data_IF_014113298085
#
_entry.id   IF_014113298085
#
_cell.length_a   1.000
_cell.length_b   1.000
_cell.length_c   1.000
_cell.angle_alpha   90.00
_cell.angle_beta   90.00
_cell.angle_gamma   90.00
#
_symmetry.space_group_name_H-M   'P 1'
#
loop_
_entity.id
_entity.type
_entity.pdbx_description
1 polymer ?
#
# COMPACT_ATOMS: atom_id res chain seq x y z
N UNK A 1 -8.90 9.97 12.14
CA UNK A 1 -8.74 8.15 12.36
C UNK A 1 -7.30 7.68 12.32
N UNK A 2 -6.62 6.76 12.91
CA UNK A 2 -5.56 6.74 12.71
C UNK A 2 -4.86 5.76 12.25
N UNK A 3 -4.25 6.46 10.50
CA UNK A 3 -4.14 4.99 9.74
C UNK A 3 -3.58 3.89 9.94
N UNK A 4 -2.26 3.92 11.29
CA UNK A 4 -1.74 2.91 11.58
C UNK A 4 -2.79 1.89 12.51
N UNK A 5 -4.21 2.27 13.10
CA UNK A 5 -5.22 1.62 14.06
C UNK A 5 -6.79 1.65 12.95
N UNK A 6 -6.46 0.69 12.54
CA UNK A 6 -7.77 0.07 12.02
C UNK A 6 -7.65 -1.13 12.79
N UNK A 7 -8.08 -1.37 14.27
CA UNK A 7 -8.76 -2.70 14.54
C UNK A 7 -10.34 -1.97 14.82
N UNK A 8 -11.34 -2.40 14.65
CA UNK A 8 -12.42 -2.70 14.65
C UNK A 8 -12.58 -2.15 16.46
N UNK A 9 -13.63 -1.23 16.55
CA UNK A 9 -13.40 -0.91 17.40
C UNK A 9 -14.78 -1.68 18.46
N UNK A 10 -14.56 -3.15 18.44
CA UNK A 10 -14.97 -3.73 18.96
C UNK A 10 -14.15 -4.83 19.69
N UNK A 11 -13.13 -4.92 20.52
CA UNK A 11 -12.80 -5.73 21.62
C UNK A 11 -11.97 -4.73 22.59
N UNK A 12 -12.80 -5.63 24.24
CA UNK A 12 -11.83 -4.73 25.48
C UNK A 12 -11.17 -5.57 25.47
N UNK A 13 -9.81 -5.06 26.27
CA UNK A 13 -8.88 -5.33 26.98
C UNK A 13 -8.38 -6.53 27.39
N UNK A 14 -7.06 -6.77 27.31
CA UNK A 14 -6.18 -7.29 28.99
C UNK A 14 -5.19 -6.99 28.29
N UNK A 15 -4.52 -6.18 29.64
CA UNK A 15 -3.42 -6.14 30.08
C UNK A 15 -2.29 -7.60 30.22
N UNK A 16 -1.35 -7.83 29.82
CA UNK A 16 -0.55 -8.29 30.58
C UNK A 16 0.84 -7.94 30.26
N UNK A 17 1.45 -7.98 31.52
CA UNK A 17 2.97 -7.63 32.30
C UNK A 17 3.86 -9.18 31.79
N UNK A 18 5.03 -8.51 30.85
CA UNK A 18 5.59 -9.97 30.35
C UNK A 18 7.11 -9.27 30.68
N UNK A 19 7.90 -10.19 31.46
CA UNK A 19 9.15 -10.21 31.49
C UNK A 19 9.88 -9.87 30.50
N UNK A 20 11.11 -8.99 30.14
CA UNK A 20 11.79 -8.94 29.28
C UNK A 20 12.85 -9.63 29.80
N UNK A 21 13.34 -10.80 29.35
CA UNK A 21 14.33 -11.80 29.29
C UNK A 21 15.49 -11.42 28.09
N UNK A 22 16.14 -10.86 28.20
CA UNK A 22 17.26 -10.43 27.33
C UNK A 22 18.30 -11.70 27.02
N UNK A 23 17.26 -12.04 25.82
CA UNK A 23 18.28 -13.62 24.77
C UNK A 23 18.84 -12.83 23.79
N UNK A 24 20.03 -13.08 23.38
CA UNK A 24 20.88 -12.53 23.13
C UNK A 24 20.81 -13.47 21.59
N UNK A 25 20.67 -12.26 20.65
CA UNK A 25 20.04 -12.63 19.46
C UNK A 25 21.15 -13.69 18.02
N UNK A 26 20.25 -14.36 17.83
CA UNK A 26 20.95 -15.78 17.19
C UNK A 26 22.12 -14.85 16.00
N UNK A 27 22.56 -15.50 15.39
CA UNK A 27 23.26 -14.93 14.57
C UNK A 27 22.66 -14.64 13.02
N UNK A 28 22.72 -13.47 12.33
CA UNK A 28 21.59 -13.16 11.25
C UNK A 28 21.98 -14.62 9.95
N UNK A 29 21.10 -15.29 9.91
CA UNK A 29 20.56 -16.22 8.44
C UNK A 29 19.90 -15.20 7.55
N UNK A 30 20.83 -15.12 6.65
CA UNK A 30 19.96 -14.71 5.40
C UNK A 30 18.21 -15.04 4.79
N UNK A 31 17.30 -14.30 4.93
CA UNK A 31 15.99 -15.08 4.51
C UNK A 31 16.22 -15.46 3.42
N UNK A 32 16.15 -16.90 3.31
CA UNK A 32 15.67 -17.84 2.04
C UNK A 32 14.17 -16.67 1.49
N UNK A 33 14.88 -16.18 0.34
CA UNK A 33 13.59 -15.22 0.04
C UNK A 33 12.99 -16.34 -1.00
N UNK A 34 12.28 -16.93 -0.13
CA UNK A 34 10.83 -17.82 -1.02
C UNK A 34 9.38 -17.24 -1.43
N UNK A 35 10.09 -16.06 -1.63
CA UNK A 35 8.40 -15.57 -1.79
C UNK A 35 8.68 -14.04 -2.78
N UNK A 36 7.51 -13.85 -3.74
CA UNK A 36 7.50 -12.68 -4.23
C UNK A 36 6.70 -11.34 -3.43
N UNK A 37 7.59 -10.44 -3.02
CA UNK A 37 7.33 -9.19 -2.04
C UNK A 37 7.00 -8.47 -2.77
N UNK A 38 5.97 -7.19 -2.59
CA UNK A 38 5.96 -5.85 -3.00
C UNK A 38 5.46 -4.36 -1.73
N UNK A 39 6.46 -3.57 -2.05
CA UNK A 39 5.99 -2.49 -1.59
C UNK A 39 4.91 -1.54 -2.55
N UNK A 40 4.52 -1.04 -1.82
CA UNK A 40 3.35 -0.08 -2.74
C UNK A 40 3.20 1.40 -1.62
N UNK A 41 2.89 2.70 -2.41
CA UNK A 41 3.03 3.71 -1.87
C UNK A 41 1.69 4.30 -2.54
N UNK A 42 1.28 4.49 -1.62
CA UNK A 42 -0.66 4.97 -2.02
C UNK A 42 -0.83 6.18 -1.63
N UNK A 43 -1.07 7.12 -2.60
CA UNK A 43 -1.08 8.49 -2.74
C UNK A 43 -2.83 9.11 -2.88
N UNK A 44 -3.62 9.23 -2.02
CA UNK A 44 -4.93 9.80 -2.86
C UNK A 44 -4.82 11.46 -2.46
N UNK A 45 -5.51 11.89 -3.33
CA UNK A 45 -5.17 13.54 -3.25
C UNK A 45 -6.97 14.13 -4.07
N UNK A 46 -7.98 14.78 -2.93
CA UNK A 46 -9.04 15.58 -3.17
C UNK A 46 -9.26 16.92 -3.59
N UNK A 47 -8.88 17.49 -4.80
CA UNK A 47 -8.78 18.51 -5.44
C UNK A 47 -10.63 19.05 -4.75
N UNK A 48 -10.51 20.17 -3.73
CA UNK A 48 -11.62 20.80 -3.31
C UNK A 48 -11.92 21.72 -4.87
N UNK A 49 -11.24 22.96 -4.46
CA UNK A 49 -10.90 23.64 -5.43
C UNK A 49 -9.91 24.16 -5.88
N UNK A 50 -9.59 25.20 -6.61
CA UNK A 50 -8.14 25.99 -6.94
C UNK A 50 -6.97 25.81 -6.04
N UNK A 51 -7.73 25.92 -5.13
CA UNK A 51 -6.40 26.78 -3.95
C UNK A 51 -6.55 25.37 -3.22
N UNK A 52 -6.84 24.43 -2.75
CA UNK A 52 -7.31 23.33 -1.41
C UNK A 52 -7.07 21.93 -2.32
N UNK A 53 -6.14 21.53 -2.07
CA UNK A 53 -6.08 19.94 -2.33
C UNK A 53 -5.62 19.33 -0.93
N UNK A 54 -6.37 18.06 -0.82
CA UNK A 54 -6.53 17.28 0.42
C UNK A 54 -5.44 15.82 0.32
N UNK A 55 -4.53 15.88 0.65
CA UNK A 55 -3.48 14.67 0.10
C UNK A 55 -3.61 13.93 1.00
N UNK A 56 -3.48 12.67 1.18
CA UNK A 56 -3.00 11.13 1.84
C UNK A 56 -2.10 10.60 1.54
N UNK A 57 -0.97 10.26 2.23
CA UNK A 57 0.01 8.66 1.48
C UNK A 57 -0.27 7.70 2.62
N UNK A 58 -0.13 6.81 2.01
CA UNK A 58 0.21 5.75 2.85
C UNK A 58 1.67 4.37 2.28
N UNK A 59 2.40 3.79 2.91
CA UNK A 59 3.20 2.74 2.62
C UNK A 59 2.56 1.91 2.99
N UNK A 60 2.70 0.66 2.39
CA UNK A 60 2.46 -0.63 2.48
C UNK A 60 3.91 -1.51 2.03
N UNK A 61 4.24 -2.62 3.09
CA UNK A 61 4.40 -4.22 2.47
C UNK A 61 3.84 -4.87 2.34
N UNK A 62 3.87 -5.47 1.32
CA UNK A 62 2.27 -6.50 1.12
C UNK A 62 0.96 -6.11 1.98
N UNK A 63 0.37 -6.39 2.59
CA UNK A 63 -0.86 -5.92 3.51
C UNK A 63 -0.49 -5.10 4.91
N UNK A 64 0.90 -5.30 5.58
CA UNK A 64 1.33 -4.50 6.10
C UNK A 64 1.49 -2.75 6.00
N UNK A 65 1.14 -2.55 6.60
CA UNK A 65 1.37 -0.63 6.86
C UNK A 65 2.40 -0.23 7.62
N UNK A 66 3.50 0.15 6.32
CA UNK A 66 4.45 0.77 7.24
C UNK A 66 4.80 2.14 8.00
N UNK A 67 3.66 2.94 7.33
CA UNK A 67 3.36 4.52 7.80
C UNK A 67 2.87 5.28 6.86
N UNK A 68 2.36 6.41 7.35
CA UNK A 68 1.79 7.54 6.48
C UNK A 68 2.16 8.91 6.75
N UNK A 69 1.95 9.79 5.47
CA UNK A 69 2.29 11.07 5.63
C UNK A 69 1.55 11.83 6.34
N UNK A 70 2.01 12.42 7.12
CA UNK A 70 0.89 13.55 7.58
C UNK A 70 0.81 14.87 7.35
N UNK A 71 0.27 15.23 6.51
CA UNK A 71 -0.35 16.22 5.93
C UNK A 71 0.22 17.80 6.55
N UNK A 72 0.05 17.94 7.86
CA UNK A 72 0.19 19.13 8.76
C UNK A 72 1.31 19.09 9.30
N UNK A 73 2.00 18.22 9.62
CA UNK A 73 3.48 18.08 10.17
C UNK A 73 4.40 17.98 8.92
N UNK A 74 4.06 17.66 7.98
CA UNK A 74 4.81 17.26 6.80
C UNK A 74 5.71 16.21 7.06
N UNK A 75 5.10 15.35 7.62
CA UNK A 75 6.27 14.19 8.12
C UNK A 75 5.78 12.39 7.67
N UNK A 76 6.41 11.91 8.15
CA UNK A 76 6.08 10.23 8.08
C UNK A 76 5.77 10.09 9.51
N UNK A 77 4.68 9.55 9.40
CA UNK A 77 4.65 8.71 10.75
C UNK A 77 4.79 7.07 10.58
N UNK A 78 5.30 6.36 11.33
CA UNK A 78 5.34 5.26 11.47
C UNK A 78 4.70 3.91 12.51
N UNK A 79 4.01 2.93 11.56
CA UNK A 79 2.74 2.41 11.89
C UNK A 79 3.73 0.74 12.62
N UNK A 80 4.83 0.45 11.84
CA UNK A 80 5.29 -0.53 12.84
C UNK A 80 6.85 0.03 13.37
N UNK A 81 7.21 -1.10 14.62
CA UNK A 81 8.33 -0.28 15.21
C UNK A 81 9.73 -0.96 15.11
N UNK A 82 9.36 -1.71 13.90
CA UNK A 82 10.43 -2.38 13.17
C UNK A 82 11.05 -1.52 11.88
N UNK A 83 10.52 -0.24 11.54
CA UNK A 83 10.07 0.23 9.98
C UNK A 83 11.21 1.05 10.06
N UNK A 84 10.89 2.28 11.27
CA UNK A 84 12.05 3.36 11.46
C UNK A 84 13.19 2.89 11.33
N UNK A 85 13.83 1.74 12.31
CA UNK A 85 15.44 1.70 12.57
C UNK A 85 15.88 0.32 11.32
N UNK A 86 14.98 0.02 10.57
CA UNK A 86 15.03 -0.60 9.32
C UNK A 86 16.03 -0.20 8.49
N UNK A 87 16.26 1.51 8.23
CA UNK A 87 16.88 2.57 7.64
C UNK A 87 17.92 3.52 8.32
N UNK A 88 19.41 3.84 8.18
CA UNK A 88 19.28 5.76 8.69
C UNK A 88 18.69 6.04 8.83
N UNK A 89 18.85 7.22 9.95
CA UNK A 89 18.01 8.49 9.99
C UNK A 89 17.99 9.81 8.27
N UNK A 90 19.55 9.48 7.93
CA UNK A 90 19.92 10.19 6.60
C UNK A 90 18.78 9.48 5.15
N UNK A 91 18.28 8.80 5.78
CA UNK A 91 17.73 7.81 4.45
C UNK A 91 16.42 8.24 4.57
N UNK A 92 15.46 8.17 5.83
CA UNK A 92 14.58 8.81 5.81
C UNK A 92 14.27 10.23 5.74
N UNK A 93 15.40 10.98 5.87
CA UNK A 93 15.05 12.48 5.58
C UNK A 93 15.34 12.51 4.43
N UNK A 94 15.65 11.77 3.56
CA UNK A 94 16.02 11.62 1.79
C UNK A 94 14.58 11.35 1.85
N UNK A 95 13.96 10.23 1.94
CA UNK A 95 12.44 9.86 1.67
C UNK A 95 11.54 10.73 1.88
N UNK A 96 11.36 11.35 3.17
CA UNK A 96 10.61 12.42 4.00
C UNK A 96 10.30 13.83 2.70
N UNK A 97 11.62 14.29 2.28
CA UNK A 97 12.31 15.52 1.45
C UNK A 97 11.05 15.00 0.04
N UNK A 98 12.05 14.22 -0.29
CA UNK A 98 11.20 13.88 -1.91
C UNK A 98 9.60 13.67 -1.63
N UNK A 99 8.87 12.88 -0.83
CA UNK A 99 7.75 12.94 -0.50
C UNK A 99 7.17 14.34 -0.62
N UNK A 100 7.77 15.07 0.15
CA UNK A 100 7.24 16.95 0.46
C UNK A 100 7.39 17.26 -1.25
N UNK A 101 8.61 17.39 -1.39
CA UNK A 101 8.41 17.98 -2.62
C UNK A 101 7.75 17.39 -3.89
N UNK A 102 7.61 16.16 -3.92
CA UNK A 102 6.54 15.31 -5.00
C UNK A 102 4.85 16.03 -4.53
N UNK A 103 4.93 15.94 -3.24
CA UNK A 103 3.52 16.07 -3.38
C UNK A 103 3.21 17.45 -3.40
N UNK A 104 3.82 18.71 -3.34
CA UNK A 104 3.56 20.06 -3.39
C UNK A 104 3.18 20.45 -5.19
N UNK A 105 4.51 19.84 -5.44
CA UNK A 105 4.86 19.62 -7.14
C UNK A 105 3.19 19.44 -7.92
N UNK A 106 3.35 18.27 -7.25
CA UNK A 106 1.93 17.36 -8.07
C UNK A 106 0.47 17.57 -7.25
N UNK A 107 0.35 18.08 -6.45
CA UNK A 107 -0.89 19.46 -6.51
C UNK A 107 -0.55 20.30 -7.57
N UNK A 108 0.49 21.41 -7.49
CA UNK A 108 0.78 22.30 -8.17
C UNK A 108 0.59 21.98 -9.42
N UNK A 109 0.95 20.86 -10.30
CA UNK A 109 0.63 20.60 -11.54
C UNK A 109 -0.81 19.70 -12.15
N UNK A 110 -1.63 19.04 -11.15
CA UNK A 110 -2.78 18.31 -11.23
C UNK A 110 -3.67 19.84 -11.63
N UNK A 111 -3.46 20.68 -10.19
CA UNK A 111 -4.28 21.95 -10.18
C UNK A 111 -3.76 23.23 -11.28
N UNK A 112 -3.24 22.57 -12.04
CA UNK A 112 -2.96 23.86 -13.30
C UNK A 112 -3.48 22.92 -14.77
N UNK A 113 -3.30 21.99 -14.89
CA UNK A 113 -3.91 20.66 -15.79
C UNK A 113 -5.30 21.08 -15.60
N UNK A 114 -5.74 20.92 -14.44
CA UNK A 114 -7.58 21.32 -14.36
C UNK A 114 -7.84 22.24 -14.39
N UNK A 115 -7.42 23.46 -14.68
CA UNK A 115 -7.97 24.84 -14.72
C UNK A 115 -7.15 25.09 -16.41
N UNK A 116 -6.43 24.53 -16.87
CA UNK A 116 -6.30 24.10 -18.69
C UNK A 116 -7.29 23.35 -19.10
N UNK A 117 -8.19 22.59 -18.92
CA UNK A 117 -9.00 21.76 -19.19
C UNK A 117 -10.03 21.80 -18.87
N UNK A 118 -10.59 23.11 -18.49
CA UNK A 118 -12.13 23.28 -17.57
C UNK A 118 -12.72 22.18 -16.64
N UNK A 119 -11.55 21.27 -16.06
CA UNK A 119 -12.35 19.85 -14.99
C UNK A 119 -12.84 20.94 -14.07
N UNK A 120 -14.23 20.24 -13.73
CA UNK A 120 -15.02 20.72 -12.48
C UNK A 120 -14.02 20.07 -11.23
N UNK A 121 -14.60 20.46 -10.04
CA UNK A 121 -14.42 20.25 -8.58
C UNK A 121 -15.41 19.95 -8.19
N UNK A 122 -15.21 19.26 -7.00
CA UNK A 122 -14.09 18.51 -6.78
C UNK A 122 -13.96 17.46 -7.53
N UNK A 123 -12.11 16.89 -7.75
CA UNK A 123 -11.61 15.82 -8.31
C UNK A 123 -10.87 15.18 -7.41
N UNK A 124 -11.05 13.32 -8.05
CA UNK A 124 -10.23 13.25 -6.87
C UNK A 124 -9.36 12.15 -7.91
N UNK A 125 -7.91 12.47 -7.22
CA UNK A 125 -6.31 11.78 -8.16
C UNK A 125 -6.26 10.77 -7.33
N UNK A 126 -5.89 9.52 -8.04
CA UNK A 126 -5.04 8.57 -7.20
C UNK A 126 -3.23 7.89 -7.95
N UNK A 127 -2.71 7.82 -7.01
CA UNK A 127 -1.30 7.35 -7.49
C UNK A 127 -0.99 5.94 -6.25
N UNK A 128 -0.74 5.24 -7.15
CA UNK A 128 -0.04 3.73 -6.50
C UNK A 128 1.51 3.61 -7.69
N UNK A 129 2.41 3.51 -6.67
CA UNK A 129 3.46 3.24 -6.98
C UNK A 129 4.41 2.28 -6.25
N UNK A 130 5.60 1.58 -6.90
CA UNK A 130 6.28 0.71 -5.34
C UNK A 130 7.19 -0.25 -6.81
N UNK A 131 7.50 -1.42 -6.31
CA UNK A 131 8.43 -1.99 -6.91
C UNK A 131 8.15 -3.67 -6.57
N UNK A 132 8.54 -4.14 -7.15
CA UNK A 132 8.01 -6.33 -6.01
C UNK A 132 9.36 -6.73 -6.66
N UNK A 133 10.25 -7.51 -5.59
CA UNK A 133 10.94 -8.27 -5.89
C UNK A 133 10.68 -9.44 -5.75
N UNK A 134 11.45 -10.69 -6.69
CA UNK A 134 10.69 -11.81 -6.99
C UNK A 134 11.76 -12.34 -6.33
N UNK A 135 11.77 -13.95 -6.97
CA UNK A 135 12.44 -14.79 -5.70
C UNK A 135 13.47 -15.13 -6.69
N UNK A 136 13.49 -14.86 -7.77
CA UNK A 136 14.74 -15.31 -8.45
C UNK A 136 15.66 -13.92 -8.68
N UNK A 137 15.34 -13.13 -7.42
CA UNK A 137 16.30 -11.49 -7.11
C UNK A 137 16.46 -10.70 -8.39
N UNK A 138 15.15 -10.61 -9.61
CA UNK A 138 14.78 -9.78 -10.25
C UNK A 138 13.71 -8.88 -9.62
N UNK A 139 13.43 -7.73 -9.91
CA UNK A 139 12.44 -6.84 -9.68
C UNK A 139 12.02 -6.14 -10.65
N UNK A 140 11.23 -5.21 -10.13
CA UNK A 140 10.29 -4.59 -11.14
C UNK A 140 9.39 -3.35 -10.52
N UNK A 141 9.73 -2.23 -10.69
CA UNK A 141 8.88 -1.15 -10.52
C UNK A 141 7.69 -1.03 -11.41
N UNK A 142 6.87 0.00 -10.63
CA UNK A 142 5.52 -0.01 -11.62
C UNK A 142 4.59 1.50 -10.91
N UNK A 143 4.23 1.97 -11.31
CA UNK A 143 3.45 3.39 -11.31
C UNK A 143 2.09 3.43 -11.99
N UNK A 144 0.92 3.67 -11.14
CA UNK A 144 -0.50 3.41 -11.70
C UNK A 144 -1.15 4.85 -11.40
N UNK A 145 -1.61 5.73 -12.02
CA UNK A 145 -2.42 6.63 -11.69
C UNK A 145 -4.22 6.79 -12.17
N UNK A 146 -5.07 6.74 -11.47
CA UNK A 146 -6.59 6.95 -11.31
C UNK A 146 -7.16 8.68 -11.37
N UNK A 147 -7.92 8.35 -11.75
CA UNK A 147 -9.12 9.46 -11.96
C UNK A 147 -10.33 9.17 -11.61
N UNK A 148 -11.01 9.72 -10.67
CA UNK A 148 -12.34 9.97 -10.34
C UNK A 148 -12.88 8.08 -9.58
N UNK A 149 -11.76 7.23 -9.09
CA UNK A 149 -11.85 6.23 -9.36
C UNK A 149 -11.52 5.28 -10.64
N UNK A 150 -11.13 5.71 -12.03
CA UNK A 150 -11.27 5.12 -13.27
C UNK A 150 -9.89 5.25 -13.48
N UNK A 151 -8.96 4.01 -13.67
CA UNK A 151 -7.48 4.06 -14.32
C UNK A 151 -7.14 5.27 -15.40
N UNK A 152 -6.34 6.05 -15.36
CA UNK A 152 -6.00 6.77 -16.38
C UNK A 152 -4.65 6.27 -17.09
N UNK A 153 -3.57 6.01 -16.27
CA UNK A 153 -2.35 5.44 -16.95
C UNK A 153 -1.20 4.64 -16.37
N UNK A 154 -0.81 4.11 -16.58
CA UNK A 154 0.43 3.37 -16.39
C UNK A 154 1.69 3.77 -16.37
N UNK A 155 2.99 3.49 -15.81
CA UNK A 155 4.39 3.12 -16.52
C UNK A 155 5.07 2.13 -15.96
N UNK A 156 5.25 1.50 -17.56
CA UNK A 156 6.34 0.26 -17.03
C UNK A 156 7.76 1.25 -17.08
N UNK A 157 8.26 0.67 -15.83
CA UNK A 157 9.73 1.66 -15.53
C UNK A 157 10.98 0.41 -16.50
N UNK A 158 10.79 -0.58 -16.77
CA UNK A 158 11.58 -1.92 -17.33
C UNK A 158 11.73 -1.26 -18.44
N UNK A 159 10.72 -0.42 -19.35
CA UNK A 159 10.93 0.08 -21.17
C UNK A 159 10.54 1.05 -20.94
N UNK A 160 9.96 2.24 -19.73
CA UNK A 160 9.89 3.01 -19.77
C UNK A 160 8.73 3.89 -20.50
N UNK A 161 7.63 3.21 -20.35
CA UNK A 161 7.02 3.46 -21.52
C UNK A 161 5.67 3.98 -20.58
N UNK A 162 4.86 5.00 -21.15
CA UNK A 162 3.54 5.53 -20.37
C UNK A 162 2.70 4.80 -21.18
N UNK A 163 1.78 4.49 -20.66
CA UNK A 163 0.28 3.29 -21.50
C UNK A 163 -0.69 4.28 -20.50
N UNK A 164 -1.50 4.47 -21.45
CA UNK A 164 -3.17 4.84 -21.36
C UNK A 164 -3.81 3.90 -20.98
N UNK A 165 -4.82 3.81 -19.76
CA UNK A 165 -6.19 2.46 -19.65
C UNK A 165 -7.24 3.02 -20.04
N UNK A 166 -7.64 4.56 -20.63
CA UNK A 166 -8.56 5.01 -21.19
C UNK A 166 -7.87 5.82 -22.25
N UNK A 167 -8.46 5.71 -23.60
CA UNK A 167 -8.19 6.85 -24.51
C UNK A 167 -9.43 8.20 -24.99
N UNK A 168 -9.16 9.04 -24.08
CA UNK A 168 -9.99 10.60 -23.46
C UNK A 168 -8.96 11.76 -23.89
N UNK A 169 -9.39 12.38 -24.65
CA UNK A 169 -8.61 14.13 -24.40
C UNK A 169 -7.46 14.00 -23.65
N UNK A 170 -8.61 14.08 -22.06
CA UNK A 170 -7.79 14.27 -21.14
C UNK A 170 -6.40 13.29 -20.78
N UNK A 171 -6.78 12.15 -21.26
CA UNK A 171 -5.64 11.12 -20.45
C UNK A 171 -4.58 11.34 -21.95
N UNK A 172 -5.14 11.43 -22.91
CA UNK A 172 -3.83 12.18 -23.63
C UNK A 172 -3.21 13.50 -23.98
N UNK A 173 -3.67 14.41 -23.41
CA UNK A 173 -3.07 15.79 -22.41
C UNK A 173 -2.05 15.27 -21.87
N UNK A 174 -2.44 14.66 -20.75
CA UNK A 174 -1.73 13.99 -19.43
C UNK A 174 -0.63 13.62 -19.79
N UNK A 175 -0.52 12.37 -20.31
CA UNK A 175 0.32 11.51 -21.37
C UNK A 175 1.45 12.30 -21.47
N UNK A 176 1.02 12.96 -22.77
CA UNK A 176 1.63 13.70 -23.14
C UNK A 176 2.67 14.56 -22.77
N UNK A 177 2.19 15.33 -21.35
CA UNK A 177 2.93 16.21 -20.40
C UNK A 177 4.33 15.53 -19.89
N UNK A 178 3.72 13.94 -19.64
CA UNK A 178 4.26 13.32 -18.67
C UNK A 178 5.64 12.33 -19.59
N UNK A 179 5.07 12.02 -20.88
CA UNK A 179 6.01 11.64 -22.10
C UNK A 179 7.37 12.65 -22.19
N UNK A 180 7.04 14.62 -22.06
CA UNK A 180 7.78 15.36 -22.20
C UNK A 180 8.98 15.74 -21.07
N UNK A 181 8.26 15.03 -19.96
CA UNK A 181 9.09 15.41 -18.83
C UNK A 181 9.45 14.25 -18.63
N UNK A 182 11.34 14.26 -19.57
CA UNK A 182 12.26 13.36 -19.28
C UNK A 182 12.58 13.08 -17.15
N UNK A 183 12.94 14.29 -17.05
CA UNK A 183 13.63 14.33 -15.77
C UNK A 183 13.00 13.54 -14.54
N UNK A 184 11.34 13.72 -14.72
CA UNK A 184 10.33 13.11 -13.66
C UNK A 184 10.22 11.73 -14.15
N UNK A 185 10.16 11.33 -15.45
CA UNK A 185 10.58 10.08 -15.92
C UNK A 185 11.90 9.31 -15.64
N UNK A 186 12.66 9.94 -15.36
CA UNK A 186 14.27 9.16 -14.80
C UNK A 186 14.23 8.80 -13.70
N UNK A 187 13.88 10.00 -12.38
CA UNK A 187 13.58 9.87 -11.53
C UNK A 187 12.95 8.61 -10.49
N UNK A 188 11.40 8.66 -11.00
CA UNK A 188 10.80 7.47 -11.35
C UNK A 188 11.47 6.12 -11.25
N UNK A 189 11.94 6.22 -12.60
CA UNK A 189 13.00 5.09 -12.79
C UNK A 189 13.84 4.29 -12.09
N UNK A 190 14.90 5.62 -11.25
CA UNK A 190 15.68 5.18 -10.39
C UNK A 190 15.11 4.87 -9.11
N UNK A 191 13.76 5.70 -8.60
CA UNK A 191 13.27 5.71 -7.38
C UNK A 191 12.39 3.90 -7.38
N UNK A 192 12.14 3.55 -8.22
CA UNK A 192 11.66 2.05 -8.20
C UNK A 192 12.18 0.82 -8.69
N UNK A 193 13.24 1.16 -9.48
CA UNK A 193 14.18 0.12 -9.54
C UNK A 193 15.10 0.27 -9.07
N UNK A 194 15.76 1.05 -8.28
CA UNK A 194 16.82 0.84 -7.27
C UNK A 194 16.53 1.25 -6.21
N UNK A 195 15.85 2.03 -6.01
CA UNK A 195 16.14 3.05 -4.51
C UNK A 195 14.75 2.10 -3.69
N UNK A 196 13.72 1.89 -4.07
CA UNK A 196 12.35 0.75 -3.51
C UNK A 196 13.37 0.05 -3.08
N UNK A 197 14.05 -0.75 -4.10
CA UNK A 197 14.35 -2.12 -4.34
C UNK A 197 15.30 -2.41 -3.07
N UNK A 198 16.66 -1.44 -2.67
CA UNK A 198 17.18 -1.53 -1.86
C UNK A 198 16.72 -1.24 -0.30
N UNK A 199 15.92 -0.21 0.02
CA UNK A 199 14.75 -0.15 1.05
C UNK A 199 14.16 -1.25 1.04
N UNK A 200 13.60 -1.93 -0.14
CA UNK A 200 12.72 -3.34 0.69
C UNK A 200 13.32 -4.39 1.11
N UNK A 201 14.85 -4.84 0.88
CA UNK A 201 15.51 -5.78 1.47
C UNK A 201 15.71 -5.15 2.77
N UNK A 202 16.11 -4.11 3.06
CA UNK A 202 16.21 -3.61 4.56
C UNK A 202 14.72 -3.86 5.42
N UNK A 203 14.03 -3.58 4.71
CA UNK A 203 12.59 -3.80 5.19
C UNK A 203 12.25 -5.32 5.51
N UNK A 204 12.32 -5.82 4.46
CA UNK A 204 12.43 -7.03 4.99
C UNK A 204 13.18 -8.14 5.76
N UNK A 205 14.59 -7.91 5.88
CA UNK A 205 14.85 -8.45 7.18
C UNK A 205 14.56 -7.73 8.35
N UNK A 206 14.09 -6.45 8.95
CA UNK A 206 13.96 -6.25 10.01
C UNK A 206 12.38 -6.58 10.15
N UNK A 207 11.03 -6.67 9.17
CA UNK A 207 10.13 -7.01 9.43
C UNK A 207 9.67 -8.63 9.43
N UNK A 208 10.89 -9.43 9.09
CA UNK A 208 10.64 -10.97 9.22
C UNK A 208 9.98 -11.71 9.94
N UNK A 209 9.75 -11.24 11.72
CA UNK A 209 9.07 -11.48 11.97
C UNK A 209 7.48 -11.01 11.85
N UNK A 210 7.06 -10.13 11.24
CA UNK A 210 5.96 -9.41 11.25
C UNK A 210 5.62 -10.10 9.96
N UNK A 211 6.07 -10.56 8.97
CA UNK A 211 5.66 -11.51 7.72
C UNK A 211 5.58 -12.55 7.79
N UNK A 212 6.88 -13.43 8.30
CA UNK A 212 6.48 -14.63 8.69
C UNK A 212 5.34 -15.19 10.19
N UNK A 213 4.85 -14.38 11.08
CA UNK A 213 3.96 -14.63 11.74
C UNK A 213 2.47 -15.32 11.20
N UNK A 214 2.06 -15.85 12.04
CA UNK A 214 1.24 -17.10 11.42
C UNK A 214 0.02 -16.56 12.97
N UNK A 215 -0.97 -16.38 12.56
CA UNK A 215 -2.20 -16.60 13.68
C UNK A 215 -3.32 -17.55 13.43
N UNK A 216 -3.67 -18.08 14.11
CA UNK A 216 -4.47 -19.69 13.81
C UNK A 216 -6.35 -18.85 13.90
N UNK A 217 -6.76 -19.21 13.01
CA UNK A 217 -8.42 -18.37 12.62
C UNK A 217 -8.97 -19.07 13.43
N UNK A 218 -10.41 -17.97 14.32
CA UNK A 218 -11.07 -18.23 14.86
C UNK A 218 -11.97 -18.40 13.95
N UNK A 219 -12.95 -19.58 13.70
CA UNK A 219 -13.89 -20.07 13.52
C UNK A 219 -15.29 -20.15 14.45
N UNK A 220 -16.37 -19.45 13.73
CA UNK A 220 -17.67 -19.79 14.96
C UNK A 220 -18.75 -19.68 13.67
N UNK A 221 -19.43 -21.13 13.65
CA UNK A 221 -20.95 -21.36 13.21
C UNK A 221 -21.95 -20.73 13.85
N UNK A 222 -23.06 -20.10 13.81
CA UNK A 222 -24.33 -19.08 13.89
C UNK A 222 -24.86 -19.66 12.79
N UNK A 223 -26.56 -20.04 13.45
CA UNK A 223 -27.92 -19.64 12.59
C UNK A 223 -28.81 -18.79 12.39
N UNK A 224 -28.61 -18.44 11.24
CA UNK A 224 -29.98 -16.72 11.04
C UNK A 224 -31.45 -17.29 10.61
N UNK A 225 -32.30 -17.08 10.62
CA UNK A 225 -33.37 -17.41 10.53
C UNK A 225 -34.45 -16.07 9.86
N UNK A 226 -33.74 -15.85 8.46
CA UNK A 226 -34.21 -14.81 8.14
C UNK A 226 -35.55 -14.74 7.40
N UNK A 227 -36.62 -15.81 7.49
CA UNK A 227 -37.59 -16.51 7.02
C UNK A 227 -37.81 -17.19 7.66
N UNK A 228 -39.07 -17.73 8.10
CA UNK A 228 -39.76 -19.04 8.67
C UNK A 228 -39.37 -20.15 7.53
N UNK A 229 -39.27 -20.36 6.89
CA UNK A 229 -39.30 -21.56 5.77
C UNK A 229 -37.27 -21.29 5.42
N UNK A 230 -36.74 -20.48 6.11
CA UNK A 230 -35.54 -20.64 5.79
C UNK A 230 -34.21 -20.09 6.85
N UNK A 231 -33.68 -21.30 6.86
CA UNK A 231 -32.40 -21.41 7.30
C UNK A 231 -30.92 -21.41 6.81
N UNK A 232 -30.31 -19.60 7.33
CA UNK A 232 -29.12 -19.47 6.97
C UNK A 232 -27.94 -19.64 8.02
N UNK A 233 -27.49 -21.11 7.46
CA UNK A 233 -25.53 -20.99 8.09
C UNK A 233 -24.90 -19.74 7.98
N UNK A 234 -24.23 -19.38 8.82
CA UNK A 234 -23.29 -18.79 8.76
C UNK A 234 -21.69 -18.63 9.36
N UNK A 235 -20.93 -18.87 8.66
CA UNK A 235 -19.69 -19.48 8.74
C UNK A 235 -19.08 -18.09 9.25
N UNK A 236 -18.32 -17.44 10.64
CA UNK A 236 -17.32 -16.52 10.79
C UNK A 236 -15.79 -17.22 11.20
N UNK A 237 -14.79 -16.82 10.47
CA UNK A 237 -13.22 -16.91 10.35
C UNK A 237 -12.81 -15.22 11.17
N UNK A 238 -12.37 -15.59 11.78
CA UNK A 238 -11.29 -14.30 12.46
C UNK A 238 -10.14 -13.97 12.78
N UNK A 239 -9.45 -13.13 13.02
CA UNK A 239 -7.66 -13.46 13.67
C UNK A 239 -6.94 -14.19 13.01
N UNK A 240 -6.52 -13.99 11.90
CA UNK A 240 -5.70 -15.05 11.00
C UNK A 240 -4.75 -14.15 10.33
N UNK A 241 -3.56 -14.82 10.26
CA UNK A 241 -2.69 -14.14 9.59
C UNK A 241 -1.98 -15.04 8.68
N UNK A 242 -1.47 -15.16 7.53
CA UNK A 242 -1.19 -13.97 6.59
C UNK A 242 -2.92 -14.57 5.96
N UNK A 243 -3.46 -13.03 5.19
CA UNK A 243 -5.07 -12.87 4.42
C UNK A 243 -5.37 -14.43 3.38
N UNK A 244 -4.51 -14.53 2.62
CA UNK A 244 -5.00 -16.01 2.23
C UNK A 244 -5.74 -17.02 3.12
N UNK A 245 -6.99 -17.48 2.79
CA UNK A 245 -8.06 -18.65 3.96
C UNK A 245 -8.89 -18.97 2.57
N UNK A 246 -9.33 -20.37 3.04
CA UNK A 246 -9.81 -21.18 2.37
C UNK A 246 -10.93 -21.62 3.35
N UNK A 247 -12.21 -21.68 3.39
CA UNK A 247 -13.31 -22.29 3.88
C UNK A 247 -14.45 -22.56 3.05
N UNK A 248 -14.62 -23.74 3.18
CA UNK A 248 -16.10 -24.61 2.76
C UNK A 248 -16.96 -25.03 3.74
N UNK A 249 -18.24 -25.33 3.46
CA UNK A 249 -19.07 -26.25 4.08
C UNK A 249 -19.08 -27.55 3.40
N UNK A 250 -18.99 -28.22 5.02
CA UNK A 250 -19.32 -30.19 4.46
C UNK A 250 -20.58 -30.11 4.68
N UNK A 251 -21.01 -31.20 4.23
CA UNK A 251 -22.11 -31.90 3.88
C UNK A 251 -21.39 -33.28 4.23
N UNK A 252 -21.69 -34.60 6.05
CA UNK A 252 -21.17 -36.06 5.87
C UNK A 252 -19.88 -35.64 5.46
N UNK A 253 -19.19 -34.64 5.72
CA UNK A 253 -17.20 -34.88 5.18
C UNK A 253 -17.11 -34.57 4.08
N UNK A 254 -18.02 -34.16 2.85
CA UNK A 254 -18.25 -33.75 1.41
C UNK A 254 -18.07 -32.45 1.00
N UNK A 255 -17.61 -31.81 0.53
CA UNK A 255 -18.26 -30.71 -0.13
C UNK A 255 -19.23 -30.68 -1.12
N UNK A 256 -20.31 -30.34 -0.47
CA UNK A 256 -21.36 -29.93 -1.44
C UNK A 256 -21.56 -29.78 -2.64
N UNK A 257 -21.54 -30.95 -3.73
CA UNK A 257 -21.69 -30.38 -4.69
C UNK A 257 -22.37 -29.06 -5.61
N UNK A 258 -22.02 -28.38 -6.25
CA UNK A 258 -22.08 -26.75 -6.86
C UNK A 258 -23.55 -27.08 -7.10
#
# INVERSE_FOLDING_TARGET
MDPCNLKDPSLSSSTFLSLLLLVPSPPCQPLSHVGTFTIRLLQTTTFQNTSFADTDGLGLLEDIKLGYFDKHTSSIHFCQPWVRPALPQADWDTIENLIKIFMHQFNRVINAVAMQMDIPYPFVVQCMAGCVLYPNRTSQGFVYAGYNGQDLFSLNTKNVTWTLSQDTKFSRYVKSLLQNDTAFTETLEIMFNQTCVDEMKMLLQFGRAALERQELPVASVFARTPRPDQLLLVCHVTNFYPHPISVAWLRDGQEPWP
#
